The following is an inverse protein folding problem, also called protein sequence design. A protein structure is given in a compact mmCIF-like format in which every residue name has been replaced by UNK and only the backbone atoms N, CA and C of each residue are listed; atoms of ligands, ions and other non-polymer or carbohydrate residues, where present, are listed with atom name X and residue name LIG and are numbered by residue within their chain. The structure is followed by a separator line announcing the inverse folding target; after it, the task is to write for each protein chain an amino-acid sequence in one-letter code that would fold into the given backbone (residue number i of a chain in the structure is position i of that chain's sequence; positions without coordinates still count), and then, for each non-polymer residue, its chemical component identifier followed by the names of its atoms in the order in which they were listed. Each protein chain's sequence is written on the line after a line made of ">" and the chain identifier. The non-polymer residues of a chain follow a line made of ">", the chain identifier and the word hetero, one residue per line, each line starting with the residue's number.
data_IF_628522069988
#
_entry.id   IF_628522069988
#
_cell.length_a   1.000
_cell.length_b   1.000
_cell.length_c   1.000
_cell.angle_alpha   90.00
_cell.angle_beta   90.00
_cell.angle_gamma   90.00
#
_symmetry.space_group_name_H-M   'P 1'
#
loop_
_entity.id
_entity.type
_entity.pdbx_description
1 polymer ?
#
# COMPACT_ATOMS: atom_id res chain seq x y z
N UNK A 1 -8.85 12.39 -15.90
CA UNK A 1 -10.18 12.58 -16.37
C UNK A 1 -11.00 13.19 -15.86
N UNK A 2 -9.93 14.77 -15.84
CA UNK A 2 -10.43 16.22 -15.75
C UNK A 2 -11.09 16.99 -15.14
N UNK A 3 -11.18 17.71 -14.21
CA UNK A 3 -11.82 19.02 -13.83
C UNK A 3 -12.16 19.88 -15.52
N UNK A 4 -13.23 20.61 -15.29
CA UNK A 4 -13.96 21.85 -16.49
C UNK A 4 -14.75 21.22 -17.60
N UNK A 5 -15.80 20.02 -17.04
CA UNK A 5 -16.44 19.53 -17.84
C UNK A 5 -18.30 20.53 -17.39
N UNK A 6 -18.10 21.04 -16.34
CA UNK A 6 -19.45 21.89 -16.37
C UNK A 6 -20.17 22.51 -17.43
N UNK A 7 -18.84 23.42 -17.87
CA UNK A 7 -19.10 25.05 -18.22
C UNK A 7 -19.24 24.97 -20.41
N UNK A 8 -19.37 23.52 -20.92
CA UNK A 8 -19.42 23.43 -22.27
C UNK A 8 -20.61 23.05 -22.38
N UNK A 9 -21.47 23.83 -23.44
CA UNK A 9 -23.36 23.32 -23.92
C UNK A 9 -22.43 22.46 -24.64
N UNK A 10 -23.51 21.31 -24.94
CA UNK A 10 -23.30 19.97 -25.71
C UNK A 10 -23.53 20.92 -27.12
N UNK A 11 -23.30 19.68 -27.88
CA UNK A 11 -23.64 20.43 -29.34
C UNK A 11 -24.97 20.05 -29.82
N UNK A 12 -25.29 20.93 -30.85
CA UNK A 12 -26.69 20.92 -30.98
C UNK A 12 -27.00 19.64 -31.53
N UNK A 13 -26.49 18.92 -32.28
CA UNK A 13 -26.70 17.46 -32.94
C UNK A 13 -26.96 16.78 -31.56
N UNK A 14 -26.13 16.34 -30.70
CA UNK A 14 -26.56 15.86 -29.12
C UNK A 14 -28.23 16.22 -28.75
N UNK A 15 -27.44 17.13 -28.46
CA UNK A 15 -28.95 17.93 -27.76
C UNK A 15 -30.71 17.20 -28.57
N UNK A 16 -30.34 17.47 -30.31
CA UNK A 16 -31.70 16.72 -30.80
C UNK A 16 -31.38 15.66 -30.46
N UNK A 17 -31.12 14.83 -30.62
CA UNK A 17 -30.65 13.24 -30.27
C UNK A 17 -31.21 13.09 -29.38
N UNK A 18 -30.65 13.50 -28.43
CA UNK A 18 -31.37 13.71 -26.68
C UNK A 18 -33.02 13.36 -26.25
N UNK A 19 -33.34 15.07 -27.34
CA UNK A 19 -34.84 14.97 -27.98
C UNK A 19 -35.86 14.36 -28.47
N UNK A 20 -34.95 13.27 -29.27
CA UNK A 20 -35.65 12.46 -30.24
C UNK A 20 -35.60 11.06 -29.23
N UNK A 21 -35.69 10.78 -28.48
CA UNK A 21 -35.20 10.15 -27.50
C UNK A 21 -36.79 9.83 -26.57
N UNK A 22 -36.86 10.78 -26.12
CA UNK A 22 -37.53 11.26 -25.03
C UNK A 22 -39.26 11.25 -25.98
N UNK A 23 -39.38 11.07 -27.64
CA UNK A 23 -41.19 10.82 -27.82
C UNK A 23 -41.05 9.81 -28.18
N UNK A 24 -42.74 9.30 -28.08
CA UNK A 24 -43.47 8.27 -29.19
C UNK A 24 -43.25 8.43 -30.67
N UNK A 25 -42.76 7.43 -31.09
CA UNK A 25 -42.05 7.31 -32.69
C UNK A 25 -43.26 8.25 -33.55
N UNK A 26 -44.75 7.26 -33.03
CA UNK A 26 -46.02 7.79 -33.79
C UNK A 26 -45.94 9.58 -33.62
N UNK A 27 -45.68 10.47 -32.87
CA UNK A 27 -45.44 11.88 -32.84
C UNK A 27 -45.07 12.16 -34.11
N UNK A 28 -44.05 11.59 -34.89
CA UNK A 28 -43.94 12.55 -36.24
C UNK A 28 -44.24 11.63 -37.27
N UNK A 29 -45.38 11.73 -37.29
CA UNK A 29 -46.64 11.09 -38.57
C UNK A 29 -47.81 11.76 -38.72
N UNK A 30 -47.89 11.94 -40.26
CA UNK A 30 -48.75 12.71 -40.75
C UNK A 30 -48.98 14.44 -40.00
N UNK A 31 -50.09 14.94 -39.58
CA UNK A 31 -50.59 16.13 -39.28
C UNK A 31 -49.74 16.97 -38.44
N UNK A 32 -49.71 15.80 -37.62
CA UNK A 32 -48.48 16.54 -36.31
C UNK A 32 -47.03 16.75 -36.32
N UNK A 33 -46.76 16.09 -37.42
CA UNK A 33 -45.29 16.47 -38.02
C UNK A 33 -44.65 17.75 -37.13
N UNK A 34 -45.38 18.85 -38.24
CA UNK A 34 -44.77 20.23 -38.44
C UNK A 34 -44.73 20.68 -36.94
N UNK A 35 -45.94 20.46 -35.78
CA UNK A 35 -45.90 21.05 -34.53
C UNK A 35 -45.69 20.05 -34.01
N UNK A 36 -45.18 18.47 -33.76
CA UNK A 36 -43.55 18.55 -33.23
C UNK A 36 -42.89 18.78 -33.29
N UNK A 37 -42.31 19.38 -34.90
CA UNK A 37 -41.07 20.03 -34.95
C UNK A 37 -40.68 21.09 -34.15
N UNK A 38 -42.05 21.95 -34.38
CA UNK A 38 -42.17 23.51 -33.87
C UNK A 38 -42.11 23.14 -31.91
N UNK A 39 -42.44 22.32 -31.35
CA UNK A 39 -42.45 22.31 -29.95
C UNK A 39 -41.08 21.68 -29.73
N UNK A 40 -40.05 20.80 -30.56
CA UNK A 40 -39.01 20.51 -29.93
C UNK A 40 -37.89 21.62 -30.14
N UNK A 41 -38.26 22.31 -31.33
CA UNK A 41 -37.04 23.42 -31.42
C UNK A 41 -37.54 24.72 -30.49
N UNK A 42 -38.63 24.44 -30.01
CA UNK A 42 -39.07 25.63 -28.54
C UNK A 42 -38.28 25.25 -27.59
N UNK A 43 -38.31 23.59 -27.32
CA UNK A 43 -37.39 23.02 -25.88
C UNK A 43 -35.90 23.37 -26.12
N UNK A 44 -35.34 23.09 -27.34
CA UNK A 44 -34.05 23.46 -27.38
C UNK A 44 -33.85 25.20 -27.61
N UNK A 45 -34.58 25.82 -27.74
CA UNK A 45 -34.50 27.62 -27.49
C UNK A 45 -34.61 27.58 -26.19
N UNK A 46 -35.50 26.93 -25.24
CA UNK A 46 -35.26 26.82 -23.93
C UNK A 46 -33.78 26.59 -23.57
N UNK A 47 -33.37 25.74 -24.08
CA UNK A 47 -31.87 25.15 -23.11
C UNK A 47 -30.87 25.91 -23.75
N UNK A 48 -31.21 27.08 -24.50
CA UNK A 48 -30.26 28.33 -25.02
C UNK A 48 -29.45 27.66 -26.70
N UNK A 49 -29.98 26.89 -27.02
CA UNK A 49 -29.57 26.48 -28.58
C UNK A 49 -30.20 27.56 -29.82
N UNK A 50 -31.08 27.88 -29.40
CA UNK A 50 -31.92 28.96 -30.42
C UNK A 50 -31.93 28.17 -32.30
N UNK A 51 -32.45 27.07 -31.92
CA UNK A 51 -32.75 26.45 -33.40
C UNK A 51 -33.88 27.09 -33.84
N UNK A 52 -34.91 27.40 -33.09
CA UNK A 52 -36.12 28.33 -33.94
C UNK A 52 -35.41 29.76 -34.75
N UNK A 53 -34.32 30.76 -34.22
CA UNK A 53 -34.16 31.68 -34.97
C UNK A 53 -33.16 31.74 -35.88
N UNK A 54 -32.44 30.53 -36.22
CA UNK A 54 -31.78 30.22 -37.42
C UNK A 54 -32.24 29.29 -38.44
N UNK A 55 -32.45 29.40 -39.79
CA UNK A 55 -32.58 28.47 -40.68
C UNK A 55 -31.48 27.44 -40.84
N UNK A 56 -30.58 27.55 -40.49
CA UNK A 56 -29.62 26.60 -40.22
C UNK A 56 -29.84 25.24 -39.19
N UNK A 57 -30.34 25.89 -38.02
CA UNK A 57 -30.92 24.68 -36.81
C UNK A 57 -32.38 23.91 -36.95
N UNK A 58 -32.97 24.57 -37.67
CA UNK A 58 -34.24 24.15 -38.33
C UNK A 58 -34.23 23.16 -38.55
N UNK A 59 -33.06 23.63 -39.68
CA UNK A 59 -32.79 22.32 -41.15
C UNK A 59 -31.56 21.10 -40.06
N UNK A 60 -31.09 21.63 -39.50
CA UNK A 60 -30.70 20.34 -38.65
C UNK A 60 -31.78 19.01 -38.18
N UNK A 61 -32.30 19.95 -37.18
CA UNK A 61 -33.38 18.97 -36.09
C UNK A 61 -34.51 18.73 -37.48
N UNK A 62 -34.83 19.10 -38.41
CA UNK A 62 -35.83 18.27 -39.57
C UNK A 62 -34.97 17.01 -40.44
N UNK A 63 -33.80 17.32 -40.39
CA UNK A 63 -32.91 16.36 -41.49
C UNK A 63 -32.21 14.94 -40.33
N UNK A 64 -32.12 15.36 -38.38
CA UNK A 64 -32.21 14.42 -37.43
C UNK A 64 -33.68 13.68 -37.77
N UNK A 65 -34.63 14.05 -37.91
CA UNK A 65 -35.99 13.42 -37.78
C UNK A 65 -35.96 12.46 -38.93
N UNK A 66 -35.76 13.24 -40.51
CA UNK A 66 -36.06 12.48 -41.28
C UNK A 66 -35.12 10.98 -41.14
N UNK A 67 -33.70 11.02 -40.69
CA UNK A 67 -32.85 10.04 -40.52
C UNK A 67 -33.26 9.42 -39.69
N UNK A 68 -34.20 9.62 -38.55
CA UNK A 68 -34.30 8.73 -37.51
C UNK A 68 -35.82 8.11 -38.36
N UNK A 69 -36.40 8.57 -39.20
CA UNK A 69 -37.94 8.10 -39.57
C UNK A 69 -37.65 6.91 -40.76
N UNK A 70 -36.18 7.14 -41.33
CA UNK A 70 -35.80 6.10 -42.64
C UNK A 70 -34.69 5.32 -41.84
N UNK A 71 -34.49 5.45 -40.58
CA UNK A 71 -33.93 4.37 -39.53
C UNK A 71 -34.79 3.45 -38.23
N UNK A 72 -36.16 4.19 -38.53
CA UNK A 72 -36.92 3.71 -37.76
C UNK A 72 -36.85 3.28 -36.05
N UNK A 73 -35.36 4.50 -35.36
CA UNK A 73 -34.58 4.72 -34.26
C UNK A 73 -34.32 6.26 -34.10
N UNK A 74 -34.01 6.46 -33.09
CA UNK A 74 -32.95 7.52 -33.09
C UNK A 74 -31.50 6.95 -33.12
N UNK A 75 -30.76 7.30 -33.28
CA UNK A 75 -29.19 7.48 -33.53
C UNK A 75 -28.42 7.69 -32.24
N UNK A 76 -28.93 7.86 -31.42
CA UNK A 76 -28.55 8.23 -29.98
C UNK A 76 -28.51 6.48 -29.22
N UNK A 77 -29.58 6.19 -29.48
CA UNK A 77 -30.21 4.88 -29.39
C UNK A 77 -29.56 3.78 -29.42
N UNK A 78 -28.61 3.57 -30.86
CA UNK A 78 -28.35 2.69 -31.30
C UNK A 78 -26.88 2.75 -31.16
N UNK A 79 -26.31 4.14 -30.94
CA UNK A 79 -25.06 4.52 -29.76
C UNK A 79 -24.85 4.18 -28.73
N UNK A 80 -25.55 4.04 -27.96
CA UNK A 80 -26.38 3.61 -26.66
C UNK A 80 -25.99 2.23 -26.44
N UNK A 81 -26.51 1.54 -27.47
CA UNK A 81 -26.88 -0.10 -27.46
C UNK A 81 -25.31 -0.72 -27.56
N UNK A 82 -24.87 0.28 -28.78
CA UNK A 82 -23.64 -0.12 -29.53
C UNK A 82 -22.19 -0.35 -27.89
N UNK A 83 -22.38 0.62 -27.50
CA UNK A 83 -21.50 1.29 -26.30
C UNK A 83 -21.68 0.37 -25.27
N UNK A 84 -22.99 -0.25 -24.89
CA UNK A 84 -23.48 -0.84 -23.79
C UNK A 84 -22.78 -2.16 -23.78
N UNK A 85 -22.41 -2.92 -25.24
CA UNK A 85 -22.11 -4.02 -25.49
C UNK A 85 -20.56 -4.44 -25.00
N UNK A 86 -20.08 -3.27 -24.75
CA UNK A 86 -18.39 -3.16 -24.75
C UNK A 86 -18.04 -3.63 -23.10
N UNK A 87 -17.39 -4.00 -22.89
CA UNK A 87 -16.30 -4.47 -21.48
C UNK A 87 -15.69 -3.11 -20.83
N UNK A 88 -15.29 -3.96 -19.68
CA UNK A 88 -13.99 -2.43 -19.46
C UNK A 88 -12.81 -2.79 -19.95
N UNK A 89 -12.50 -4.20 -20.45
CA UNK A 89 -11.37 -4.64 -21.41
C UNK A 89 -11.35 -3.98 -22.73
N UNK A 90 -12.74 -4.45 -23.43
CA UNK A 90 -12.56 -3.57 -24.23
C UNK A 90 -12.58 -1.99 -24.54
N UNK A 91 -12.75 -1.44 -23.15
CA UNK A 91 -12.41 0.18 -23.42
C UNK A 91 -11.06 0.69 -22.79
N UNK A 92 -10.20 -0.16 -22.96
CA UNK A 92 -8.84 -0.02 -21.81
C UNK A 92 -8.24 1.23 -23.08
N UNK A 93 -9.11 1.38 -24.65
CA UNK A 93 -8.22 1.84 -25.46
C UNK A 93 -9.70 3.24 -26.21
N UNK A 94 -9.82 4.47 -25.46
CA UNK A 94 -11.44 4.64 -25.64
C UNK A 94 -11.34 5.31 -27.48
N UNK A 95 -10.50 5.70 -27.63
CA UNK A 95 -9.93 5.61 -28.79
C UNK A 95 -10.61 5.16 -30.17
N UNK A 96 -9.85 3.37 -30.20
CA UNK A 96 -10.20 2.53 -30.89
C UNK A 96 -11.58 2.44 -30.72
N UNK A 97 -12.13 2.43 -29.51
CA UNK A 97 -13.69 2.02 -29.42
C UNK A 97 -14.20 2.59 -29.96
N UNK A 98 -14.13 3.96 -30.00
CA UNK A 98 -14.49 5.23 -30.40
C UNK A 98 -14.33 5.28 -32.27
N UNK A 99 -13.72 5.04 -33.11
CA UNK A 99 -13.30 4.57 -34.09
C UNK A 99 -14.64 3.25 -34.48
N UNK A 100 -14.43 2.10 -33.84
CA UNK A 100 -15.60 1.07 -34.18
C UNK A 100 -16.94 1.62 -34.18
N UNK A 101 -17.18 2.39 -33.17
CA UNK A 101 -18.53 2.93 -32.57
C UNK A 101 -18.64 3.48 -34.11
N UNK A 102 -17.75 4.63 -34.54
CA UNK A 102 -18.23 5.63 -35.51
C UNK A 102 -18.41 4.65 -37.12
N UNK A 103 -17.21 3.74 -36.77
CA UNK A 103 -17.55 2.97 -38.40
C UNK A 103 -19.08 2.18 -38.52
N UNK A 104 -18.70 0.90 -37.45
CA UNK A 104 -20.25 0.21 -37.31
C UNK A 104 -21.61 1.25 -37.13
N UNK A 105 -21.81 1.99 -36.67
CA UNK A 105 -23.06 3.19 -36.31
C UNK A 105 -22.99 3.61 -37.56
N UNK A 106 -22.15 4.19 -37.75
CA UNK A 106 -22.09 5.39 -38.95
C UNK A 106 -22.38 4.54 -40.50
N UNK A 107 -22.32 2.97 -40.62
CA UNK A 107 -23.33 2.81 -41.36
C UNK A 107 -24.52 3.06 -41.58
N UNK A 108 -25.13 2.85 -40.59
CA UNK A 108 -26.77 3.33 -40.41
C UNK A 108 -26.72 5.07 -40.24
N UNK A 109 -25.73 5.62 -39.61
CA UNK A 109 -25.78 6.91 -39.28
C UNK A 109 -24.60 7.65 -40.15
N UNK A 110 -24.81 7.83 -41.55
CA UNK A 110 -23.62 8.43 -41.92
C UNK A 110 -22.83 9.69 -41.26
N UNK A 111 -23.96 10.56 -40.83
CA UNK A 111 -23.31 11.51 -40.07
C UNK A 111 -22.63 11.29 -39.13
N UNK A 112 -22.50 10.43 -38.47
CA UNK A 112 -21.89 9.66 -37.33
C UNK A 112 -20.39 9.74 -37.56
N UNK A 113 -20.07 10.04 -39.00
CA UNK A 113 -18.53 9.85 -39.18
C UNK A 113 -18.05 11.42 -39.30
N UNK A 114 -18.85 12.51 -39.56
CA UNK A 114 -18.22 13.72 -39.29
C UNK A 114 -17.61 14.02 -38.34
N UNK A 115 -16.27 14.72 -38.87
CA UNK A 115 -14.95 14.43 -37.70
C UNK A 115 -15.34 15.82 -36.07
N UNK A 116 -16.37 16.29 -36.27
CA UNK A 116 -17.12 16.95 -35.40
C UNK A 116 -17.68 16.03 -34.20
N UNK A 117 -18.16 14.88 -34.47
CA UNK A 117 -18.80 14.03 -33.75
C UNK A 117 -17.75 13.14 -32.58
N UNK A 118 -16.76 12.96 -33.39
CA UNK A 118 -15.80 12.39 -33.06
C UNK A 118 -15.78 12.38 -31.42
N UNK A 119 -15.38 13.73 -31.33
CA UNK A 119 -15.15 14.04 -29.75
C UNK A 119 -15.99 13.87 -28.89
N UNK A 120 -17.24 13.95 -28.91
CA UNK A 120 -18.35 13.28 -28.32
C UNK A 120 -18.36 12.09 -28.30
N UNK A 121 -18.63 11.15 -29.26
CA UNK A 121 -18.69 9.52 -29.00
C UNK A 121 -17.16 9.30 -28.59
N UNK A 122 -15.90 9.80 -28.28
CA UNK A 122 -14.75 9.50 -27.52
C UNK A 122 -15.12 9.82 -26.11
N UNK A 123 -15.59 11.07 -25.37
CA UNK A 123 -16.31 11.71 -24.24
C UNK A 123 -17.52 10.71 -24.26
N UNK A 124 -18.42 10.18 -24.51
CA UNK A 124 -19.27 8.85 -24.21
C UNK A 124 -18.49 7.99 -23.27
N UNK A 125 -17.69 7.29 -24.00
CA UNK A 125 -17.04 5.86 -24.20
C UNK A 125 -15.92 6.06 -22.97
N UNK A 126 -15.25 7.30 -22.79
CA UNK A 126 -14.47 7.57 -21.54
C UNK A 126 -15.42 7.70 -20.28
N UNK A 127 -16.58 8.22 -20.54
CA UNK A 127 -17.40 8.47 -19.20
C UNK A 127 -18.54 7.02 -19.22
N UNK A 128 -18.53 6.08 -19.82
CA UNK A 128 -18.91 4.57 -19.62
C UNK A 128 -17.96 3.96 -19.19
N UNK A 129 -16.50 4.03 -19.73
CA UNK A 129 -15.24 3.72 -18.93
C UNK A 129 -15.39 3.60 -17.60
N UNK A 130 -15.33 5.07 -17.21
CA UNK A 130 -15.54 5.93 -15.73
C UNK A 130 -16.51 5.04 -14.89
N UNK A 131 -17.89 4.93 -15.14
CA UNK A 131 -18.75 4.14 -15.07
C UNK A 131 -19.08 3.38 -14.54
N UNK A 132 -18.28 1.82 -15.48
CA UNK A 132 -17.48 0.86 -15.24
C UNK A 132 -16.84 0.56 -14.52
N UNK A 133 -15.77 1.47 -14.22
CA UNK A 133 -14.88 1.46 -12.68
C UNK A 133 -15.04 1.60 -11.43
N UNK A 134 -16.27 2.88 -11.85
CA UNK A 134 -16.65 2.98 -10.42
C UNK A 134 -17.49 2.07 -9.62
N UNK A 135 -18.57 1.03 -11.07
CA UNK A 135 -19.14 0.27 -10.86
C UNK A 135 -17.81 -1.09 -9.84
N UNK A 136 -17.17 -1.47 -10.70
CA UNK A 136 -15.91 -2.30 -10.21
C UNK A 136 -15.64 -1.74 -8.55
N UNK A 137 -14.90 -0.90 -8.43
CA UNK A 137 -14.60 -0.45 -7.04
C UNK A 137 -15.64 -0.16 -6.43
N UNK A 138 -17.03 0.15 -6.05
CA UNK A 138 -17.95 -0.35 -5.26
C UNK A 138 -17.86 -1.79 -4.91
N UNK A 139 -17.36 -2.44 -6.01
CA UNK A 139 -18.25 -3.78 -5.64
C UNK A 139 -16.80 -4.33 -4.95
N UNK A 140 -15.71 -3.87 -4.61
CA UNK A 140 -14.42 -4.01 -3.66
C UNK A 140 -14.82 -3.60 -2.39
N UNK A 141 -14.25 -4.84 -1.15
CA UNK A 141 -13.87 -4.54 0.18
C UNK A 141 -13.15 -3.62 0.84
N UNK A 142 -13.45 -2.40 1.67
CA UNK A 142 -12.93 -2.27 2.07
C UNK A 142 -12.43 -0.63 1.47
N UNK A 143 -10.61 -0.35 0.73
CA UNK A 143 -10.12 0.62 0.56
C UNK A 143 -9.88 0.26 -0.78
N UNK A 144 -9.82 -1.04 -0.95
CA UNK A 144 -9.52 -1.84 -2.78
C UNK A 144 -10.11 -1.19 -3.80
N UNK A 145 -11.31 -0.37 -3.68
CA UNK A 145 -12.34 0.18 -4.36
C UNK A 145 -11.43 1.48 -4.83
N UNK A 146 -11.20 2.11 -3.70
CA UNK A 146 -10.51 3.38 -4.05
C UNK A 146 -9.11 3.27 -4.81
N UNK A 147 -8.10 2.08 -3.67
CA UNK A 147 -6.82 1.64 -4.97
C UNK A 147 -6.80 2.00 -6.18
N UNK A 148 -7.95 0.69 -6.78
CA UNK A 148 -8.16 0.33 -8.08
C UNK A 148 -8.36 1.81 -8.91
N UNK A 149 -9.11 2.85 -8.51
CA UNK A 149 -8.98 4.29 -9.19
C UNK A 149 -8.19 4.82 -9.55
N UNK A 150 -7.15 4.85 -7.76
CA UNK A 150 -5.95 5.74 -8.33
C UNK A 150 -4.75 5.00 -9.44
N UNK A 151 -5.05 3.80 -9.50
CA UNK A 151 -3.83 2.75 -9.83
C UNK A 151 -4.60 3.10 -11.63
N UNK A 152 -5.87 3.03 -11.66
CA UNK A 152 -6.43 3.72 -13.33
C UNK A 152 -6.21 4.99 -13.30
N UNK A 153 -5.83 6.11 -12.70
CA UNK A 153 -5.21 7.07 -13.01
C UNK A 153 -6.70 8.05 -12.76
N UNK A 154 -7.79 7.55 -12.21
CA UNK A 154 -8.26 8.42 -12.02
C UNK A 154 -8.61 9.04 -11.09
N UNK A 155 -9.04 10.98 -12.04
CA UNK A 155 -9.18 12.06 -11.37
C UNK A 155 -9.52 12.20 -10.04
N UNK A 156 -8.68 13.17 -8.71
CA UNK A 156 -9.17 12.77 -7.16
C UNK A 156 -10.75 12.80 -7.17
N UNK A 157 -11.19 14.28 -7.74
CA UNK A 157 -12.52 14.90 -7.55
C UNK A 157 -13.44 14.43 -8.21
N UNK A 158 -13.57 13.21 -9.28
CA UNK A 158 -14.08 12.48 -9.49
C UNK A 158 -14.03 11.15 -8.74
N UNK A 159 -12.83 10.28 -8.23
CA UNK A 159 -13.22 9.44 -6.82
C UNK A 159 -14.37 9.87 -5.70
N UNK A 160 -13.60 10.93 -5.53
CA UNK A 160 -14.50 11.79 -4.42
C UNK A 160 -15.77 12.10 -4.78
N UNK A 161 -16.52 12.40 -5.80
CA UNK A 161 -17.88 12.74 -6.24
C UNK A 161 -18.34 11.26 -6.19
N UNK A 162 -17.32 10.08 -7.13
CA UNK A 162 -18.32 8.93 -7.28
C UNK A 162 -17.99 8.36 -6.35
N UNK A 163 -17.96 7.78 -6.05
CA UNK A 163 -17.48 6.90 -4.21
C UNK A 163 -18.24 7.71 -3.46
N UNK A 164 -18.47 9.40 -3.08
CA UNK A 164 -19.04 9.89 -2.02
C UNK A 164 -18.23 9.55 -0.58
N UNK A 165 -17.17 10.21 -0.89
CA UNK A 165 -15.97 9.68 0.17
C UNK A 165 -15.24 11.52 0.23
N UNK A 166 -14.65 11.57 1.69
CA UNK A 166 -13.86 12.55 2.01
C UNK A 166 -12.21 12.60 1.38
N UNK A 167 -11.99 14.24 1.04
CA UNK A 167 -10.80 14.27 1.02
C UNK A 167 -9.81 13.40 1.84
N UNK A 168 -10.11 13.59 3.12
CA UNK A 168 -9.25 12.97 4.36
C UNK A 168 -8.83 11.31 3.68
N UNK A 169 -10.17 11.05 3.48
CA UNK A 169 -9.89 9.50 3.46
C UNK A 169 -9.02 9.05 1.95
N UNK A 170 -9.24 9.78 1.22
CA UNK A 170 -8.54 9.38 -0.93
C UNK A 170 -7.03 9.99 -0.08
N UNK A 171 -6.62 10.79 0.88
CA UNK A 171 -5.01 11.32 1.39
C UNK A 171 -4.55 9.78 2.23
N UNK A 172 -5.41 9.73 3.16
CA UNK A 172 -4.99 8.60 3.72
C UNK A 172 -4.84 7.09 2.96
N UNK A 173 -5.15 6.72 1.84
CA UNK A 173 -5.08 5.52 0.70
C UNK A 173 -4.43 5.66 0.41
N UNK A 174 -3.92 7.09 -0.49
CA UNK A 174 -2.69 7.77 -0.82
C UNK A 174 -1.24 7.43 -0.24
N UNK A 175 -1.43 8.05 0.66
CA UNK A 175 -0.65 7.83 1.70
C UNK A 175 0.05 6.33 1.90
N UNK A 176 -1.19 5.50 2.49
CA UNK A 176 -0.67 4.27 2.70
C UNK A 176 -0.35 3.34 1.02
N UNK A 177 -0.77 3.67 0.30
CA UNK A 177 -0.05 3.12 -1.11
C UNK A 177 1.10 4.01 -1.72
N UNK A 178 1.59 4.86 -1.01
CA UNK A 178 3.04 5.52 -1.57
C UNK A 178 3.73 5.14 -0.18
N UNK A 179 3.80 4.57 1.16
CA UNK A 179 4.45 3.75 1.81
C UNK A 179 4.27 2.30 1.65
N UNK A 180 3.65 1.57 1.18
CA UNK A 180 3.77 0.42 0.37
C UNK A 180 4.64 0.80 -0.77
N UNK A 181 4.78 1.86 -1.70
CA UNK A 181 5.68 1.38 -3.07
C UNK A 181 7.14 1.89 -2.29
N UNK A 182 7.21 2.84 -1.36
CA UNK A 182 8.59 3.26 -1.00
C UNK A 182 8.99 2.03 -0.06
N UNK A 183 8.26 0.76 0.68
CA UNK A 183 8.69 -0.15 1.76
C UNK A 183 9.54 -1.36 0.35
N UNK A 184 8.55 -1.49 -1.46
CA UNK A 184 8.80 -2.23 -2.46
C UNK A 184 10.05 -1.58 -2.70
N UNK A 185 10.73 -0.28 -2.50
CA UNK A 185 11.95 0.35 -3.44
C UNK A 185 12.69 -0.28 -2.35
N UNK A 186 12.60 0.22 -1.25
CA UNK A 186 13.67 -0.53 -0.17
C UNK A 186 14.11 -2.01 -0.18
N UNK A 187 13.10 -2.76 -0.53
CA UNK A 187 13.08 -4.14 -0.21
C UNK A 187 13.92 -4.20 -1.76
N UNK A 188 13.69 -3.77 -2.89
CA UNK A 188 14.77 -3.76 -4.09
C UNK A 188 16.23 -3.37 -4.32
N UNK A 189 15.53 -2.15 -3.52
CA UNK A 189 17.52 -1.86 -3.39
C UNK A 189 18.19 -3.10 -2.38
N UNK A 190 17.46 -3.50 -1.46
CA UNK A 190 18.29 -4.45 -0.43
C UNK A 190 18.51 -6.08 -1.43
N UNK A 191 17.89 -5.76 -2.07
CA UNK A 191 17.66 -6.86 -3.27
C UNK A 191 19.12 -7.37 -4.07
N UNK A 192 19.14 -5.63 -4.58
CA UNK A 192 20.40 -5.30 -5.54
C UNK A 192 21.73 -5.86 -4.70
N UNK A 193 21.97 -5.25 -3.32
CA UNK A 193 22.61 -5.55 -2.51
C UNK A 193 23.48 -6.78 -2.31
N UNK A 194 22.30 -8.02 -2.40
CA UNK A 194 22.32 -9.61 -2.17
C UNK A 194 22.29 -10.27 -3.76
N UNK A 195 22.69 -9.47 -4.60
CA UNK A 195 22.84 -10.07 -6.19
C UNK A 195 23.30 -11.22 -6.63
N UNK A 196 23.05 -11.98 -6.68
CA UNK A 196 24.31 -13.19 -6.85
C UNK A 196 24.80 -14.43 -5.91
N UNK A 197 23.83 -14.16 -4.34
CA UNK A 197 23.87 -14.83 -3.20
C UNK A 197 22.86 -15.69 -2.96
N UNK A 198 23.10 -16.55 -2.34
CA UNK A 198 22.44 -18.20 -2.06
C UNK A 198 20.98 -17.02 -1.53
N UNK A 199 19.59 -18.23 -1.17
CA UNK A 199 18.35 -17.82 -1.07
C UNK A 199 18.69 -17.31 0.10
N UNK A 200 19.10 -18.39 1.12
CA UNK A 200 19.74 -18.61 2.90
C UNK A 200 20.50 -17.30 2.85
N UNK A 201 21.43 -16.68 2.11
CA UNK A 201 21.84 -15.19 2.93
C UNK A 201 20.99 -13.86 2.63
N UNK A 202 20.35 -14.24 1.35
CA UNK A 202 19.61 -13.04 0.97
C UNK A 202 18.82 -12.67 1.95
N UNK A 203 17.48 -13.88 1.89
CA UNK A 203 16.60 -13.96 3.02
C UNK A 203 17.20 -13.48 4.77
N UNK A 204 18.01 -13.96 5.43
CA UNK A 204 18.79 -13.95 6.38
C UNK A 204 18.78 -12.28 6.44
N UNK A 205 19.35 -11.51 4.79
CA UNK A 205 20.06 -10.37 4.98
C UNK A 205 18.34 -9.21 5.09
N UNK A 206 17.17 -10.10 4.24
CA UNK A 206 15.91 -9.40 4.32
C UNK A 206 15.03 -9.10 5.93
N UNK A 207 15.44 -10.59 6.37
CA UNK A 207 15.13 -10.44 8.03
C UNK A 207 15.86 -10.18 8.87
N UNK A 208 16.54 -9.34 8.72
CA UNK A 208 18.25 -8.88 9.65
C UNK A 208 18.05 -6.95 9.16
N UNK A 209 16.56 -6.79 8.38
CA UNK A 209 16.02 -5.13 7.72
C UNK A 209 15.06 -5.59 8.12
N UNK A 210 13.93 -6.12 8.98
CA UNK A 210 12.65 -5.97 9.29
C UNK A 210 12.01 -5.74 8.18
N UNK A 211 12.28 -6.80 7.09
CA UNK A 211 11.18 -7.14 5.98
C UNK A 211 9.89 -8.03 6.47
N UNK A 212 9.05 -8.05 6.12
CA UNK A 212 8.18 -8.75 6.28
C UNK A 212 8.24 -10.33 5.20
N UNK A 213 8.23 -11.28 5.70
CA UNK A 213 7.55 -12.70 4.49
C UNK A 213 7.04 -12.41 3.84
N UNK A 214 5.88 -11.56 3.68
CA UNK A 214 5.13 -11.76 2.54
C UNK A 214 5.73 -11.03 1.72
N UNK A 215 6.40 -9.56 1.63
CA UNK A 215 7.07 -8.88 1.05
C UNK A 215 8.08 -10.10 0.40
N UNK A 216 8.98 -10.71 1.53
CA UNK A 216 10.22 -11.62 0.98
C UNK A 216 9.60 -12.63 -0.37
N UNK A 217 8.44 -13.21 0.11
CA UNK A 217 7.94 -14.20 -1.10
C UNK A 217 7.80 -13.43 -2.15
N UNK A 218 6.95 -12.29 -2.42
CA UNK A 218 6.60 -11.37 -3.69
C UNK A 218 7.68 -10.92 -4.20
N UNK A 219 8.68 -10.02 -3.89
CA UNK A 219 9.96 -9.61 -4.17
C UNK A 219 11.12 -10.41 -4.58
N UNK A 220 11.44 -11.27 -3.35
CA UNK A 220 12.53 -12.09 -3.41
C UNK A 220 12.43 -13.61 -4.74
N UNK A 221 11.35 -13.96 -4.95
CA UNK A 221 10.93 -15.29 -5.62
C UNK A 221 11.72 -16.12 -4.87
N UNK A 222 11.73 -16.53 -3.35
CA UNK A 222 12.26 -17.81 -3.06
C UNK A 222 10.57 -18.29 -2.30
N UNK A 223 11.20 -19.83 -2.20
CA UNK A 223 10.15 -20.56 -1.94
C UNK A 223 10.14 -20.38 -0.55
N UNK A 224 9.00 -20.60 0.37
CA UNK A 224 8.82 -21.04 1.05
C UNK A 224 9.12 -21.94 2.45
N UNK A 225 10.39 -22.70 2.31
CA UNK A 225 11.07 -23.82 2.40
C UNK A 225 12.47 -23.01 2.84
N UNK A 226 12.73 -22.02 2.15
CA UNK A 226 14.17 -21.72 2.21
C UNK A 226 14.17 -20.04 3.52
N UNK A 227 12.69 -20.09 3.32
CA UNK A 227 12.36 -18.89 4.32
C UNK A 227 12.20 -20.09 6.24
N UNK A 228 12.05 -20.82 6.01
CA UNK A 228 11.47 -21.58 7.18
C UNK A 228 12.91 -22.16 7.12
N UNK A 229 13.69 -22.35 6.45
CA UNK A 229 15.53 -22.73 7.09
C UNK A 229 16.14 -21.66 7.18
N UNK A 230 16.10 -20.42 7.00
CA UNK A 230 16.77 -19.61 6.94
C UNK A 230 16.09 -18.91 8.79
N UNK A 231 14.86 -19.05 8.85
CA UNK A 231 14.33 -18.79 10.10
C UNK A 231 14.92 -19.88 11.21
N UNK A 232 15.28 -20.84 11.04
CA UNK A 232 15.67 -22.31 11.88
C UNK A 232 16.88 -21.90 12.10
N UNK A 233 17.66 -21.50 10.91
CA UNK A 233 19.17 -21.08 10.84
C UNK A 233 19.44 -19.86 11.77
N UNK A 234 18.76 -18.77 11.99
CA UNK A 234 18.56 -17.70 12.61
C UNK A 234 18.42 -17.71 14.10
N UNK A 235 17.82 -18.69 14.12
CA UNK A 235 16.92 -18.59 15.86
C UNK A 235 17.87 -19.91 16.46
N UNK A 236 19.08 -20.74 15.89
CA UNK A 236 20.22 -21.35 16.39
C UNK A 236 21.48 -20.57 16.72
N UNK A 237 21.41 -19.81 15.62
CA UNK A 237 22.66 -18.55 15.87
C UNK A 237 22.38 -17.61 16.50
N UNK A 238 21.11 -16.98 17.27
CA UNK A 238 20.80 -16.70 18.47
C UNK A 238 20.40 -16.88 20.09
N UNK A 239 20.07 -18.00 20.05
CA UNK A 239 20.05 -19.32 21.00
C UNK A 239 22.32 -19.57 21.46
N UNK A 240 22.74 -20.07 20.62
CA UNK A 240 24.08 -19.72 20.05
C UNK A 240 24.71 -18.54 20.19
N UNK A 241 24.61 -17.69 20.28
CA UNK A 241 24.69 -16.85 20.85
C UNK A 241 24.46 -16.06 22.69
N UNK A 242 23.52 -16.06 22.92
CA UNK A 242 23.06 -16.66 23.81
C UNK A 242 23.83 -16.94 25.13
N UNK A 243 23.87 -18.68 24.65
CA UNK A 243 25.30 -19.39 25.05
C UNK A 243 26.02 -18.77 25.48
N UNK A 244 26.99 -18.58 24.20
CA UNK A 244 28.45 -17.66 24.91
C UNK A 244 28.27 -16.68 25.67
N UNK A 245 27.35 -15.11 25.46
CA UNK A 245 27.10 -14.56 26.77
C UNK A 245 27.07 -15.15 28.06
N UNK A 246 26.47 -15.93 28.40
CA UNK A 246 26.23 -16.60 29.21
C UNK A 246 27.26 -17.35 30.26
N UNK A 247 27.71 -17.81 29.08
CA UNK A 247 29.53 -18.43 29.34
C UNK A 247 30.25 -17.53 29.60
N UNK A 248 30.62 -16.41 28.88
CA UNK A 248 31.20 -14.99 29.37
C UNK A 248 31.25 -14.23 30.27
N UNK A 249 29.77 -14.16 30.73
CA UNK A 249 29.34 -13.68 32.03
C UNK A 249 29.58 -14.57 33.13
N UNK A 250 29.04 -15.76 33.35
CA UNK A 250 29.67 -16.92 34.37
C UNK A 250 31.28 -16.76 34.57
N UNK A 251 32.01 -16.77 33.31
CA UNK A 251 33.16 -16.91 33.34
C UNK A 251 33.42 -15.37 34.16
N UNK A 252 33.25 -14.82 33.46
CA UNK A 252 33.85 -13.02 34.46
C UNK A 252 33.28 -13.14 36.14
N UNK A 253 31.97 -13.66 36.11
CA UNK A 253 31.81 -13.77 37.27
C UNK A 253 32.51 -15.03 38.42
N UNK A 254 33.41 -15.64 37.78
CA UNK A 254 34.29 -17.18 38.31
C UNK A 254 35.80 -16.24 38.34
N UNK A 255 36.07 -15.23 37.58
CA UNK A 255 37.22 -14.45 37.59
C UNK A 255 37.21 -13.36 38.89
N UNK A 256 35.98 -12.70 38.49
CA UNK A 256 35.92 -11.96 39.60
C UNK A 256 35.45 -12.68 41.32
N UNK A 257 35.43 -13.81 41.46
CA UNK A 257 35.02 -14.17 42.62
C UNK A 257 36.60 -14.89 42.92
N UNK A 258 37.61 -14.55 42.27
CA UNK A 258 38.95 -15.56 42.39
C UNK A 258 38.61 -16.84 43.09
N UNK A 259 40.15 -17.42 43.40
CA UNK A 259 40.31 -18.96 42.89
C UNK A 259 39.25 -19.05 44.54
N UNK A 260 38.95 -21.03 43.96
CA UNK A 260 38.16 -21.70 45.50
C UNK A 260 39.25 -21.87 46.84
N UNK A 261 38.42 -21.64 47.44
CA UNK A 261 39.44 -21.38 48.79
C UNK A 261 40.22 -22.99 48.85
N UNK A 262 40.40 -24.25 48.17
CA UNK A 262 40.53 -25.38 48.40
C UNK A 262 42.11 -25.07 47.53
N UNK A 263 41.65 -24.15 46.30
CA UNK A 263 42.55 -24.35 45.07
C UNK A 263 43.63 -22.94 45.63
N UNK A 264 43.81 -21.86 46.66
CA UNK A 264 44.34 -21.39 47.51
C UNK A 264 45.82 -22.09 47.75
N UNK A 265 47.19 -21.72 47.07
CA UNK A 265 48.25 -22.01 48.02
C UNK A 265 48.36 -21.71 49.29
N UNK A 266 48.75 -22.57 50.42
CA UNK A 266 49.44 -22.37 51.57
C UNK A 266 50.08 -20.98 52.28
N UNK A 267 50.77 -20.66 51.16
CA UNK A 267 51.62 -18.95 51.18
C UNK A 267 50.57 -17.73 50.95
N UNK A 268 49.56 -18.38 50.08
CA UNK A 268 48.71 -16.86 49.21
C UNK A 268 47.65 -17.15 50.27
N UNK A 269 47.18 -18.26 51.01
CA UNK A 269 46.07 -17.98 51.92
C UNK A 269 46.82 -17.45 53.09
N UNK A 270 47.99 -17.39 53.79
CA UNK A 270 48.47 -16.85 54.57
C UNK A 270 48.60 -14.72 54.33
N UNK A 271 49.11 -15.12 53.08
CA UNK A 271 48.79 -13.37 52.57
C UNK A 271 47.28 -12.85 53.02
N UNK A 272 46.67 -13.60 52.24
CA UNK A 272 45.17 -13.03 52.68
C UNK A 272 44.81 -12.67 53.49
N UNK A 273 45.20 -13.83 54.26
CA UNK A 273 44.61 -13.77 55.58
C UNK A 273 44.94 -12.85 56.50
N UNK A 274 46.42 -12.15 56.50
CA UNK A 274 47.04 -11.04 56.69
C UNK A 274 46.64 -9.63 56.05
N UNK A 275 45.67 -9.43 54.91
CA UNK A 275 45.31 -8.36 54.55
C UNK A 275 44.04 -8.41 55.23
N UNK A 276 43.27 -9.35 55.43
CA UNK A 276 41.59 -9.61 55.90
C UNK A 276 42.05 -9.00 57.12
N UNK A 277 42.66 -9.56 58.13
CA UNK A 277 43.01 -8.89 59.12
C UNK A 277 43.39 -7.12 59.70
N UNK A 278 44.13 -6.94 58.28
CA UNK A 278 44.38 -5.53 58.07
C UNK A 278 43.43 -4.82 58.02
N UNK A 279 42.50 -5.19 56.97
CA UNK A 279 41.29 -4.56 56.37
C UNK A 279 40.49 -4.82 57.55
N UNK A 280 40.52 -5.68 58.38
CA UNK A 280 39.39 -5.83 59.88
C UNK A 280 40.01 -4.62 60.79
N UNK A 281 40.79 -4.54 60.99
CA UNK A 281 41.62 -3.23 61.67
C UNK A 281 41.06 -2.10 61.56
N UNK A 282 40.59 -1.84 59.83
CA UNK A 282 40.42 -0.54 59.98
C UNK A 282 38.90 -0.46 59.61
N UNK A 283 38.44 -1.24 59.80
CA UNK A 283 36.97 -0.96 59.37
C UNK A 283 36.00 -2.39 59.85
N UNK A 284 34.82 -2.32 61.11
CA UNK A 284 33.92 -3.19 61.52
C UNK A 284 32.47 -3.42 60.68
N UNK A 285 32.15 -2.60 59.57
CA UNK A 285 30.98 -2.79 58.88
C UNK A 285 31.26 -3.27 57.57
N UNK A 286 30.60 -4.25 57.61
CA UNK A 286 30.16 -5.49 56.39
C UNK A 286 30.45 -4.85 54.96
N UNK A 287 29.64 -3.95 54.73
CA UNK A 287 29.94 -3.21 53.42
C UNK A 287 30.94 -2.88 53.25
N UNK A 288 31.80 -2.39 53.73
CA UNK A 288 32.90 -1.44 53.80
C UNK A 288 34.45 -2.30 54.04
N UNK A 289 33.90 -3.91 54.65
CA UNK A 289 35.12 -4.21 54.34
C UNK A 289 35.29 -5.21 53.38
N UNK A 290 33.70 -5.79 52.59
CA UNK A 290 33.52 -6.19 51.65
C UNK A 290 34.30 -5.70 50.52
N UNK A 291 34.24 -4.43 50.22
CA UNK A 291 34.06 -3.09 49.17
C UNK A 291 36.16 -3.31 48.95
N UNK A 292 36.67 -2.72 50.42
CA UNK A 292 37.98 -3.42 50.69
C UNK A 292 38.71 -4.02 50.07
N UNK A 293 38.56 -5.58 50.77
CA UNK A 293 38.42 -6.66 49.82
C UNK A 293 38.81 -7.00 48.66
N UNK A 294 37.37 -6.48 47.80
CA UNK A 294 37.40 -6.73 46.74
C UNK A 294 38.72 -5.80 45.89
N UNK A 295 39.16 -4.54 46.64
CA UNK A 295 39.76 -3.96 45.81
C UNK A 295 40.79 -4.34 46.15
N UNK A 296 41.54 -4.71 47.40
CA UNK A 296 42.71 -5.74 47.84
C UNK A 296 42.90 -7.28 46.94
N UNK A 297 41.85 -6.92 45.82
CA UNK A 297 42.00 -8.36 45.38
C UNK A 297 42.04 -9.92 45.76
N UNK A 298 41.22 -10.00 47.45
CA UNK A 298 41.17 -10.62 47.91
C UNK A 298 39.99 -11.89 47.37
N UNK A 299 40.11 -13.33 47.34
CA UNK A 299 39.11 -13.66 46.73
C UNK A 299 37.76 -13.84 47.76
N UNK A 300 36.82 -14.34 47.25
CA UNK A 300 35.30 -13.67 47.26
C UNK A 300 35.04 -14.98 48.49
N UNK A 301 35.37 -16.07 48.12
CA UNK A 301 35.62 -17.36 49.26
C UNK A 301 35.89 -17.15 50.58
N UNK A 302 37.02 -16.29 50.76
CA UNK A 302 37.37 -15.44 51.97
C UNK A 302 36.66 -14.53 52.62
N UNK A 303 36.27 -13.18 51.61
CA UNK A 303 35.85 -12.65 52.05
C UNK A 303 34.04 -13.03 52.44
N UNK A 304 33.72 -14.05 52.12
CA UNK A 304 32.31 -14.02 52.92
C UNK A 304 32.53 -15.48 53.66
N UNK A 305 33.64 -15.80 54.14
CA UNK A 305 33.99 -16.40 55.64
C UNK A 305 34.22 -15.51 56.21
N UNK A 306 35.15 -14.31 56.51
CA UNK A 306 35.27 -13.43 56.98
C UNK A 306 34.07 -12.41 57.72
N UNK A 307 33.23 -12.40 57.04
CA UNK A 307 31.60 -12.12 57.39
C UNK A 307 30.75 -12.74 57.93
N UNK A 308 30.75 -13.93 57.41
CA UNK A 308 29.53 -15.33 58.05
C UNK A 308 30.45 -16.38 59.00
N UNK A 309 31.42 -16.28 59.21
CA UNK A 309 32.14 -17.76 60.19
C UNK A 309 33.60 -16.66 60.00
N UNK A 310 34.08 -15.77 60.94
CA UNK A 310 35.16 -15.14 61.12
C UNK A 310 36.16 -16.06 62.26
N UNK A 311 35.65 -17.24 63.07
CA UNK A 311 36.21 -17.99 63.41
C UNK A 311 36.98 -18.75 62.79
N UNK A 312 36.25 -19.49 61.60
CA UNK A 312 37.26 -20.20 60.60
C UNK A 312 38.44 -20.10 59.80
N UNK A 313 38.57 -18.59 60.23
CA UNK A 313 39.76 -17.95 59.34
C UNK A 313 40.98 -18.17 60.02
N UNK A 314 40.77 -18.42 61.56
CA UNK A 314 41.68 -18.82 62.69
C UNK A 314 42.16 -20.41 62.46
N UNK A 315 41.47 -21.60 61.56
CA UNK A 315 41.40 -22.54 61.26
C UNK A 315 42.14 -22.79 59.96
N UNK A 316 41.73 -21.90 59.05
CA UNK A 316 42.58 -21.84 57.67
C UNK A 316 43.90 -21.33 57.77
N UNK A 317 44.50 -20.42 58.87
CA UNK A 317 45.52 -20.02 59.02
C UNK A 317 46.25 -20.88 59.74
N UNK A 318 45.98 -21.47 60.69
CA UNK A 318 46.84 -23.13 61.17
C UNK A 318 47.08 -23.97 60.10
N UNK A 319 45.45 -24.32 59.34
CA UNK A 319 46.09 -25.03 58.60
C UNK A 319 47.43 -24.91 57.38
N UNK A 320 47.42 -23.87 57.07
CA UNK A 320 47.94 -23.24 55.92
C UNK A 320 49.46 -23.21 56.40
N UNK A 321 49.78 -22.63 58.03
CA UNK A 321 50.84 -22.92 58.50
C UNK A 321 51.84 -24.18 58.84
N UNK A 322 50.93 -25.72 58.62
CA UNK A 322 51.66 -26.43 58.76
C UNK A 322 51.67 -27.10 59.77
#
# INVERSE_FOLDING_TARGET
>A
MTTNEEARQKPLWLAIEEKLLEPDPQAFSGQNFESTIHRLAGELDKAGYKVSKYGGGMLELRWAVDDMRQAGRPLLKDLKDAIASFTLDDMSDPYLVADRLINDVGKTWPKLKQSERRAEVIRMVEKTRLDLLVAKAKGLPGDEGIRLLIEEKVAPGAIIGRLEITQDKLDQVNADIARERAERARVANLLEAVKGKPDEERIRHLFTNNISEKLILEMAKVEQGAIDSAKQAMEAELKEKQRLEEEAAARKKAEAAGPALEDIPPNEMLEYIASIREILEFSDQEKEIRVMCEQSSIPKALVDIVVSEPARLDELEKAAQG
#
